data_IF_036224953643
#
_entry.id   IF_036224953643
#
_cell.length_a   1.000
_cell.length_b   1.000
_cell.length_c   1.000
_cell.angle_alpha   90.00
_cell.angle_beta   90.00
_cell.angle_gamma   90.00
#
_symmetry.space_group_name_H-M   'P 1'
#
loop_
_entity.id
_entity.type
_entity.pdbx_description
1 polymer ?
#
# COMPACT_ATOMS: atom_id res chain seq x y z
N UNK A 1 -45.68 -17.17 -58.35
CA UNK A 1 -45.88 -17.91 -57.92
C UNK A 1 -46.83 -17.37 -56.32
N UNK A 2 -47.68 -17.01 -55.50
CA UNK A 2 -48.48 -16.71 -54.74
C UNK A 2 -48.53 -17.90 -53.49
N UNK A 3 -47.42 -16.74 -52.22
CA UNK A 3 -47.35 -17.83 -51.21
C UNK A 3 -48.46 -17.43 -50.10
N UNK A 4 -49.74 -18.17 -50.47
CA UNK A 4 -50.71 -18.31 -49.52
C UNK A 4 -50.27 -18.06 -47.88
N UNK A 5 -50.55 -16.81 -47.19
CA UNK A 5 -50.52 -16.42 -45.99
C UNK A 5 -51.57 -17.07 -45.15
N UNK A 6 -51.95 -18.74 -45.19
CA UNK A 6 -52.71 -19.04 -44.12
C UNK A 6 -52.77 -18.70 -42.65
N UNK A 7 -53.09 -17.73 -42.46
CA UNK A 7 -53.82 -17.58 -40.62
C UNK A 7 -53.97 -18.57 -40.37
N UNK A 8 -53.34 -19.64 -38.67
CA UNK A 8 -53.78 -20.96 -38.39
C UNK A 8 -55.59 -20.46 -37.50
N UNK A 9 -56.88 -20.96 -37.73
CA UNK A 9 -57.97 -20.68 -37.64
C UNK A 9 -57.85 -21.26 -36.03
N UNK A 10 -57.84 -20.14 -34.70
CA UNK A 10 -57.97 -20.57 -33.84
C UNK A 10 -59.22 -20.95 -33.31
N UNK A 11 -59.98 -20.81 -34.03
CA UNK A 11 -61.27 -21.47 -33.56
C UNK A 11 -61.46 -23.03 -33.47
N UNK A 12 -60.32 -23.88 -33.91
CA UNK A 12 -60.37 -25.82 -34.38
C UNK A 12 -59.17 -26.04 -33.50
N UNK A 13 -58.87 -25.60 -32.30
CA UNK A 13 -57.72 -25.80 -31.56
C UNK A 13 -58.54 -27.14 -30.98
N UNK A 14 -57.73 -28.69 -30.79
CA UNK A 14 -58.48 -29.35 -29.85
C UNK A 14 -58.07 -29.17 -28.34
N UNK A 15 -59.13 -29.99 -27.95
CA UNK A 15 -59.74 -29.26 -26.36
C UNK A 15 -57.66 -29.72 -25.57
N UNK A 16 -57.74 -30.77 -25.88
CA UNK A 16 -55.99 -31.50 -25.37
C UNK A 16 -55.07 -30.75 -25.45
N UNK A 17 -55.04 -29.94 -26.94
CA UNK A 17 -54.21 -28.94 -25.98
C UNK A 17 -54.56 -27.57 -25.41
N UNK A 18 -55.31 -27.60 -24.52
CA UNK A 18 -55.69 -26.83 -23.30
C UNK A 18 -55.47 -27.61 -21.85
N UNK A 19 -55.35 -28.94 -22.13
CA UNK A 19 -54.11 -29.37 -20.82
C UNK A 19 -52.82 -29.01 -20.54
N UNK A 20 -53.25 -29.00 -19.23
CA UNK A 20 -52.14 -28.14 -18.40
C UNK A 20 -51.20 -29.11 -18.75
N UNK A 21 -49.74 -28.93 -19.87
CA UNK A 21 -48.92 -30.18 -20.03
C UNK A 21 -47.78 -29.76 -18.66
N UNK A 22 -47.98 -30.31 -17.56
CA UNK A 22 -46.89 -30.54 -16.77
C UNK A 22 -45.09 -30.61 -17.68
N UNK A 23 -45.34 -29.84 -18.11
CA UNK A 23 -43.79 -29.69 -18.33
C UNK A 23 -42.90 -30.37 -17.25
N UNK A 24 -42.45 -31.32 -17.01
CA UNK A 24 -41.66 -31.96 -16.41
C UNK A 24 -41.63 -31.69 -14.88
N UNK A 25 -42.13 -32.42 -14.23
CA UNK A 25 -41.62 -32.16 -12.41
C UNK A 25 -40.61 -32.11 -11.84
N UNK A 26 -39.48 -31.99 -12.85
CA UNK A 26 -37.76 -32.56 -12.24
C UNK A 26 -37.36 -30.86 -12.61
N UNK A 27 -38.27 -29.91 -12.59
CA UNK A 27 -37.52 -28.71 -12.05
C UNK A 27 -37.57 -28.65 -10.67
N UNK A 28 -35.97 -29.76 -10.85
CA UNK A 28 -35.37 -29.75 -9.25
C UNK A 28 -35.80 -27.95 -9.22
N UNK A 29 -36.56 -27.51 -8.12
CA UNK A 29 -36.47 -26.40 -7.37
C UNK A 29 -34.77 -26.58 -6.88
N UNK A 30 -34.02 -26.33 -7.44
CA UNK A 30 -32.40 -25.85 -6.68
C UNK A 30 -33.08 -25.52 -5.16
N UNK A 31 -33.55 -26.76 -4.27
CA UNK A 31 -33.57 -26.21 -2.90
C UNK A 31 -32.36 -25.42 -2.58
N UNK A 32 -32.23 -24.43 -2.22
CA UNK A 32 -30.60 -23.78 -1.99
C UNK A 32 -30.88 -24.22 -1.08
N UNK A 33 -29.71 -25.42 -0.23
CA UNK A 33 -29.23 -26.07 -0.07
C UNK A 33 -27.81 -25.25 0.89
N UNK A 34 -27.96 -24.64 1.61
CA UNK A 34 -27.03 -23.60 2.92
C UNK A 34 -27.72 -23.44 3.82
N UNK A 35 -27.02 -22.84 4.59
CA UNK A 35 -28.00 -21.76 5.87
C UNK A 35 -27.40 -20.03 5.27
N UNK A 36 -28.38 -18.99 5.14
CA UNK A 36 -27.95 -18.14 4.83
C UNK A 36 -27.13 -17.64 4.98
N UNK A 37 -25.51 -17.52 4.57
CA UNK A 37 -24.70 -16.74 4.66
C UNK A 37 -24.89 -15.27 5.17
N UNK A 38 -24.62 -14.41 6.13
CA UNK A 38 -24.23 -13.44 5.98
C UNK A 38 -23.21 -12.70 5.19
N UNK A 39 -23.48 -11.40 4.43
CA UNK A 39 -22.30 -10.47 3.70
C UNK A 39 -20.87 -11.03 3.41
N UNK A 40 -20.68 -10.63 5.13
CA UNK A 40 -19.00 -10.25 5.32
C UNK A 40 -18.88 -11.57 5.79
N UNK A 41 -19.40 -12.49 5.90
CA UNK A 41 -18.71 -13.61 6.66
C UNK A 41 -18.47 -14.78 4.58
N UNK A 42 -19.50 -14.49 3.97
CA UNK A 42 -19.20 -15.28 2.61
C UNK A 42 -17.69 -14.51 2.39
N UNK A 43 -17.97 -13.00 2.12
CA UNK A 43 -16.60 -12.51 1.74
C UNK A 43 -15.52 -12.76 2.41
N UNK A 44 -15.23 -13.18 3.54
CA UNK A 44 -14.24 -13.82 4.38
C UNK A 44 -13.85 -15.03 4.09
N UNK A 45 -14.96 -15.94 3.70
CA UNK A 45 -14.96 -17.39 3.19
C UNK A 45 -13.60 -17.25 1.93
N UNK A 46 -14.49 -16.46 1.22
CA UNK A 46 -13.83 -16.26 -0.35
C UNK A 46 -13.03 -15.53 -0.53
N UNK A 47 -12.29 -15.08 0.49
CA UNK A 47 -10.94 -14.00 0.84
C UNK A 47 -9.34 -15.30 1.09
N UNK A 48 -10.18 -16.11 1.94
CA UNK A 48 -9.26 -17.35 2.59
C UNK A 48 -9.04 -18.12 1.76
N UNK A 49 -10.01 -18.52 0.69
CA UNK A 49 -9.63 -19.17 -0.23
C UNK A 49 -8.58 -18.70 -1.82
N UNK A 50 -8.80 -17.30 -1.79
CA UNK A 50 -7.61 -16.86 -2.29
C UNK A 50 -6.01 -16.93 -2.04
N UNK A 51 -5.80 -17.77 -2.53
CA UNK A 51 -4.53 -17.72 -1.74
C UNK A 51 -3.35 -16.51 -1.74
N UNK A 52 -3.35 -16.01 -2.96
CA UNK A 52 -2.21 -14.84 -3.66
C UNK A 52 -2.97 -13.64 -2.09
N UNK A 53 -3.95 -13.53 -1.93
CA UNK A 53 -4.84 -12.72 -1.08
C UNK A 53 -4.51 -12.80 0.48
N UNK A 54 -4.12 -14.27 0.79
CA UNK A 54 -3.93 -14.67 1.79
C UNK A 54 -2.26 -14.53 2.29
N UNK A 55 -1.51 -14.74 1.59
CA UNK A 55 -0.14 -14.47 1.23
C UNK A 55 0.11 -13.51 1.40
N UNK A 56 -0.60 -12.79 0.57
CA UNK A 56 0.05 -11.08 0.69
C UNK A 56 -0.11 -10.61 2.31
N UNK A 57 -1.25 -10.81 2.83
CA UNK A 57 -2.15 -10.60 4.35
C UNK A 57 -0.78 -11.04 5.10
N UNK A 58 -0.51 -12.31 5.05
CA UNK A 58 0.37 -12.91 6.24
C UNK A 58 2.24 -11.59 5.95
N UNK A 59 2.24 -11.23 4.46
CA UNK A 59 3.41 -10.30 4.42
C UNK A 59 3.19 -9.47 5.21
N UNK A 60 2.22 -8.46 4.88
CA UNK A 60 1.67 -7.12 5.93
C UNK A 60 1.49 -7.04 7.18
N UNK A 61 1.21 -8.54 7.79
CA UNK A 61 1.11 -8.59 9.10
C UNK A 61 2.90 -8.88 9.95
N UNK A 62 3.27 -9.44 9.21
CA UNK A 62 5.02 -9.36 9.01
C UNK A 62 5.83 -8.12 8.95
N UNK A 63 5.68 -7.36 8.13
CA UNK A 63 5.71 -6.23 8.36
C UNK A 63 5.34 -4.93 9.03
N UNK A 64 4.24 -5.73 9.40
CA UNK A 64 3.39 -4.67 10.57
C UNK A 64 4.22 -4.68 11.61
N UNK A 65 4.52 -6.04 12.44
CA UNK A 65 5.00 -6.87 13.33
C UNK A 65 6.59 -6.30 13.13
N UNK A 66 7.31 -6.56 12.05
CA UNK A 66 8.47 -5.32 12.55
C UNK A 66 8.27 -4.16 12.47
N UNK A 67 7.53 -3.37 11.87
CA UNK A 67 7.77 -2.21 12.20
C UNK A 67 7.62 -1.82 13.57
N UNK A 68 6.56 -2.54 14.23
CA UNK A 68 6.57 -2.07 15.99
C UNK A 68 7.98 -3.14 16.62
N UNK A 69 7.98 -4.22 16.18
CA UNK A 69 9.00 -4.84 17.31
C UNK A 69 10.59 -4.84 16.81
N UNK A 70 10.66 -4.62 15.19
CA UNK A 70 11.94 -4.43 14.64
C UNK A 70 12.73 -3.46 15.83
N UNK A 71 12.91 -2.51 15.37
CA UNK A 71 13.53 -1.11 16.12
C UNK A 71 13.94 -1.59 17.44
N UNK A 72 13.36 -2.82 18.44
CA UNK A 72 13.55 -3.37 19.72
C UNK A 72 14.88 -4.26 19.56
N UNK A 73 14.89 -5.26 18.26
CA UNK A 73 15.62 -6.38 18.49
C UNK A 73 16.89 -5.99 18.05
N UNK A 74 17.59 -4.65 17.82
CA UNK A 74 18.83 -4.04 17.78
C UNK A 74 19.08 -3.39 18.91
N UNK A 75 20.18 -3.74 19.59
CA UNK A 75 20.75 -3.19 20.49
C UNK A 75 21.10 -1.44 20.53
N UNK A 76 21.24 -0.72 19.52
CA UNK A 76 21.33 -0.12 18.72
C UNK A 76 20.11 1.03 18.42
N UNK A 77 20.11 2.08 19.17
CA UNK A 77 19.19 3.12 19.03
C UNK A 77 19.01 4.06 17.51
N UNK A 78 17.63 4.17 17.11
CA UNK A 78 17.86 4.51 15.96
C UNK A 78 18.08 6.21 15.79
N UNK A 79 18.20 6.84 16.25
CA UNK A 79 18.24 8.13 16.54
C UNK A 79 20.44 8.33 16.98
N UNK A 80 20.67 7.22 17.63
CA UNK A 80 22.40 6.91 18.07
C UNK A 80 23.22 7.39 17.17
N UNK A 81 24.04 8.25 17.15
CA UNK A 81 24.85 8.67 16.41
C UNK A 81 26.08 8.12 16.50
N UNK A 82 27.18 7.87 15.71
CA UNK A 82 28.72 7.23 15.96
C UNK A 82 29.17 7.56 14.49
N UNK A 83 29.87 8.78 14.11
CA UNK A 83 30.36 9.52 13.27
C UNK A 83 31.54 8.49 12.69
N UNK A 84 32.45 7.76 13.57
CA UNK A 84 33.08 6.77 13.67
C UNK A 84 32.79 5.85 12.51
N UNK A 85 31.92 5.24 12.45
CA UNK A 85 31.03 3.76 11.69
C UNK A 85 30.23 4.16 10.86
N UNK A 86 30.74 5.42 9.75
CA UNK A 86 29.17 6.07 9.09
C UNK A 86 29.72 4.91 7.82
N UNK A 87 28.46 4.74 7.04
CA UNK A 87 28.47 3.67 5.78
C UNK A 87 29.41 2.40 5.98
N UNK A 88 29.05 1.82 7.02
CA UNK A 88 29.67 0.21 7.55
C UNK A 88 28.74 -0.57 6.39
N UNK A 89 29.62 -1.38 6.04
CA UNK A 89 28.37 -2.62 5.26
C UNK A 89 27.71 -3.72 6.31
N UNK A 90 26.72 -4.55 6.08
CA UNK A 90 25.66 -5.15 6.85
C UNK A 90 26.62 -6.23 7.56
N UNK A 91 26.84 -6.21 8.56
CA UNK A 91 27.64 -7.38 9.73
C UNK A 91 26.40 -8.42 10.48
N UNK A 92 26.41 -9.92 10.19
CA UNK A 92 25.47 -10.41 11.01
C UNK A 92 25.99 -11.74 11.03
N UNK A 93 26.61 -11.97 12.59
CA UNK A 93 27.59 -13.46 12.98
C UNK A 93 27.49 -14.72 12.26
N UNK A 94 26.42 -14.91 11.96
CA UNK A 94 25.56 -16.44 11.62
C UNK A 94 25.68 -16.65 10.34
N UNK A 95 25.46 -15.47 9.78
CA UNK A 95 25.78 -15.00 8.00
C UNK A 95 26.70 -14.56 7.23
N UNK A 96 28.07 -14.52 8.43
CA UNK A 96 29.02 -13.88 7.72
C UNK A 96 29.68 -15.31 6.57
N UNK A 97 29.02 -16.13 6.19
CA UNK A 97 29.79 -17.15 5.18
C UNK A 97 29.08 -16.07 3.95
N UNK A 98 28.23 -15.17 3.80
CA UNK A 98 27.42 -14.56 2.38
C UNK A 98 28.22 -13.02 2.21
N UNK A 99 28.53 -12.99 1.48
CA UNK A 99 29.36 -11.68 0.59
C UNK A 99 28.56 -10.76 1.44
N UNK A 100 27.45 -10.82 1.44
CA UNK A 100 26.50 -9.19 1.74
C UNK A 100 26.54 -9.06 2.98
N UNK A 101 26.45 -9.98 4.04
CA UNK A 101 26.22 -10.28 5.52
C UNK A 101 27.67 -10.08 5.98
N UNK A 102 28.90 -10.12 5.46
CA UNK A 102 30.05 -10.61 6.18
C UNK A 102 30.81 -9.19 6.74
N UNK A 103 30.01 -8.13 6.64
CA UNK A 103 30.79 -7.05 7.20
C UNK A 103 32.01 -6.54 6.13
N UNK A 104 32.40 -7.02 4.99
CA UNK A 104 33.79 -6.44 4.50
C UNK A 104 33.09 -5.62 3.33
N UNK A 105 34.04 -4.83 2.61
CA UNK A 105 34.24 -3.71 1.80
C UNK A 105 35.20 -3.79 0.97
N UNK A 106 34.63 -3.45 -0.65
CA UNK A 106 35.85 -3.47 -1.85
C UNK A 106 36.01 -1.89 -1.73
N UNK A 107 37.38 -1.93 -1.89
CA UNK A 107 37.94 0.06 -2.24
C UNK A 107 39.40 -0.25 -3.33
N UNK A 108 39.20 0.35 -4.27
CA UNK A 108 40.00 1.05 -5.09
C UNK A 108 41.25 2.24 -4.58
N UNK A 109 42.36 1.56 -4.45
CA UNK A 109 43.19 2.09 -3.76
C UNK A 109 44.74 1.85 -4.47
N UNK A 110 45.61 3.01 -4.30
CA UNK A 110 46.86 2.66 -4.81
C UNK A 110 47.85 1.69 -4.24
N UNK A 111 48.53 1.06 -5.18
CA UNK A 111 49.06 -0.43 -4.79
C UNK A 111 50.07 -0.18 -3.28
N UNK A 112 51.29 1.20 -3.44
CA UNK A 112 51.86 1.53 -2.54
C UNK A 112 51.40 1.66 -0.92
N UNK A 113 51.99 1.17 -0.24
CA UNK A 113 52.07 0.54 1.23
C UNK A 113 50.35 0.51 1.68
N UNK A 114 49.78 -0.39 0.95
CA UNK A 114 48.35 -0.91 1.50
C UNK A 114 48.51 -1.19 2.75
N UNK A 115 49.45 -2.49 3.25
CA UNK A 115 49.63 -3.29 4.65
C UNK A 115 49.85 -2.29 5.33
N UNK A 116 50.78 -0.95 5.26
CA UNK A 116 50.43 -0.42 6.40
C UNK A 116 49.49 0.41 6.40
N UNK A 117 48.86 0.92 5.66
CA UNK A 117 47.70 2.01 5.95
C UNK A 117 46.73 1.33 6.92
N UNK A 118 46.57 -0.18 5.60
CA UNK A 118 44.96 -0.39 6.78
C UNK A 118 45.08 -1.57 7.50
N UNK A 119 46.35 -1.94 7.99
CA UNK A 119 46.97 -3.24 9.06
C UNK A 119 45.80 -4.11 9.28
N UNK A 120 45.23 -4.22 10.15
CA UNK A 120 44.17 -5.78 10.35
C UNK A 120 43.25 -5.56 9.71
N UNK A 121 43.18 -4.75 8.90
CA UNK A 121 41.56 -4.21 8.18
C UNK A 121 41.92 -4.54 6.92
N UNK A 122 42.89 -5.19 6.84
CA UNK A 122 43.25 -5.22 5.11
C UNK A 122 43.30 -7.45 4.70
N UNK A 123 42.61 -7.41 4.14
CA UNK A 123 42.19 -8.70 4.07
C UNK A 123 43.07 -9.63 2.99
N UNK A 124 42.45 -9.13 1.49
CA UNK A 124 43.67 -9.28 0.61
C UNK A 124 43.33 -8.53 -0.39
N UNK A 125 44.06 -8.70 -1.97
CA UNK A 125 43.76 -7.60 -3.10
C UNK A 125 43.31 -8.75 -3.69
N UNK A 126 42.18 -8.24 -5.01
CA UNK A 126 41.39 -8.75 -5.30
C UNK A 126 41.78 -8.61 -6.75
N UNK A 127 42.22 -7.59 -7.55
CA UNK A 127 43.05 -6.91 -8.75
C UNK A 127 43.74 -6.11 -8.79
N UNK A 128 44.47 -6.16 -9.71
CA UNK A 128 45.56 -4.75 -9.48
C UNK A 128 45.06 -4.24 -11.36
N UNK A 129 45.03 -3.49 -10.90
CA UNK A 129 45.68 -2.56 -13.02
C UNK A 129 46.27 -0.90 -13.03
N UNK A 130 46.31 -0.78 -14.00
CA UNK A 130 47.30 0.46 -14.02
C UNK A 130 46.15 1.39 -14.77
N UNK A 131 45.99 2.23 -14.15
CA UNK A 131 44.93 3.48 -14.49
C UNK A 131 46.33 4.81 -14.42
N UNK A 132 45.87 5.13 -16.06
CA UNK A 132 46.74 6.64 -16.49
C UNK A 132 48.10 6.71 -15.40
N UNK A 133 48.92 5.28 -15.64
CA UNK A 133 50.25 5.12 -15.16
C UNK A 133 50.46 5.36 -13.49
N UNK A 134 49.18 4.62 -12.84
CA UNK A 134 49.05 4.83 -11.62
C UNK A 134 48.65 3.47 -11.35
N UNK A 135 49.08 2.25 -10.67
CA UNK A 135 49.43 1.07 -10.63
C UNK A 135 47.94 1.14 -8.91
N UNK A 136 46.61 0.54 -9.42
CA UNK A 136 45.65 1.09 -8.78
C UNK A 136 44.98 -0.29 -8.12
N UNK A 137 45.08 -0.87 -6.72
CA UNK A 137 43.94 -2.28 -6.23
C UNK A 137 43.28 -2.63 -6.17
N UNK A 138 42.33 -3.02 -6.40
CA UNK A 138 40.80 -3.38 -5.74
C UNK A 138 40.96 -4.20 -4.78
N UNK A 139 41.25 -3.90 -3.65
CA UNK A 139 41.25 -4.39 -2.14
C UNK A 139 40.25 -4.76 -1.33
N UNK A 140 40.62 -6.27 -0.33
CA UNK A 140 39.28 -6.47 0.40
C UNK A 140 39.16 -5.76 1.85
N UNK A 141 38.77 -5.10 2.29
CA UNK A 141 38.49 -4.72 3.99
C UNK A 141 37.58 -4.78 4.83
N UNK A 142 38.09 -4.98 6.12
CA UNK A 142 37.53 -4.84 6.89
C UNK A 142 37.60 -3.59 7.93
N UNK A 143 35.67 -3.06 7.57
CA UNK A 143 35.69 -1.23 7.89
C UNK A 143 35.74 -1.39 9.55
N UNK A 144 34.73 -2.59 10.28
CA UNK A 144 34.95 -2.49 10.94
C UNK A 144 36.18 -2.65 11.99
N UNK A 145 36.90 -3.56 11.67
CA UNK A 145 38.28 -3.36 12.42
C UNK A 145 39.19 -2.39 12.06
N UNK A 146 38.80 -1.66 11.03
CA UNK A 146 39.96 0.02 10.88
C UNK A 146 39.24 0.76 11.64
N UNK A 147 37.92 0.90 12.30
CA UNK A 147 37.69 1.78 12.74
C UNK A 147 37.29 1.12 14.25
N UNK A 148 38.28 0.36 14.62
CA UNK A 148 38.48 -0.10 16.28
C UNK A 148 36.90 -0.79 17.11
N UNK A 149 35.94 -1.43 15.74
CA UNK A 149 34.24 -1.35 15.94
C UNK A 149 34.16 -3.33 15.97
N UNK A 150 35.25 -4.05 16.16
CA UNK A 150 35.25 -5.70 16.10
C UNK A 150 34.22 -6.43 16.29
N UNK A 151 33.45 -5.76 17.46
CA UNK A 151 32.45 -6.06 18.36
C UNK A 151 30.92 -5.45 18.08
N UNK A 152 31.16 -4.63 16.87
CA UNK A 152 29.69 -3.86 16.76
C UNK A 152 29.60 -4.98 15.32
N UNK A 153 27.77 -4.76 15.18
CA UNK A 153 27.31 -5.67 14.38
C UNK A 153 26.06 -5.14 14.03
N UNK A 154 26.00 -4.68 13.16
CA UNK A 154 24.90 -3.60 12.34
C UNK A 154 24.33 -4.93 10.89
N UNK A 155 23.10 -5.09 11.63
CA UNK A 155 22.91 -6.25 10.77
C UNK A 155 22.43 -5.76 9.13
N UNK A 156 22.00 -4.56 8.90
CA UNK A 156 22.23 -4.42 7.64
C UNK A 156 23.08 -2.64 7.30
N UNK A 157 23.84 -2.69 8.12
CA UNK A 157 25.19 -1.72 7.86
C UNK A 157 24.70 -0.46 8.61
N UNK A 158 25.51 0.84 8.55
CA UNK A 158 24.97 1.90 9.02
C UNK A 158 24.95 3.00 8.06
N UNK A 159 24.20 4.14 8.76
CA UNK A 159 24.24 5.28 7.40
C UNK A 159 25.30 6.33 7.88
N UNK A 160 25.12 7.63 6.57
CA UNK A 160 25.57 8.27 6.69
C UNK A 160 26.18 9.39 7.91
N UNK A 161 25.61 8.81 8.95
CA UNK A 161 26.21 9.54 10.52
C UNK A 161 26.58 7.98 11.16
N UNK A 162 26.13 6.63 10.79
CA UNK A 162 26.69 5.42 11.67
C UNK A 162 25.70 5.06 12.83
N UNK A 163 24.29 5.56 12.03
CA UNK A 163 23.15 5.41 12.56
C UNK A 163 23.06 3.76 12.00
N UNK A 164 22.83 3.24 13.45
CA UNK A 164 21.99 1.60 12.59
C UNK A 164 20.94 1.17 11.92
N UNK A 165 20.87 1.03 10.79
CA UNK A 165 20.42 1.06 9.48
C UNK A 165 19.16 -0.12 9.56
N UNK A 166 19.14 -1.01 10.62
CA UNK A 166 17.83 -2.14 10.87
C UNK A 166 17.40 -1.47 11.81
N UNK A 167 17.29 -0.42 12.25
CA UNK A 167 16.53 -0.15 13.57
C UNK A 167 15.51 1.13 12.54
N UNK A 168 16.45 1.77 12.29
CA UNK A 168 15.82 3.01 11.55
C UNK A 168 15.10 2.45 10.39
N UNK A 169 15.33 1.47 9.35
CA UNK A 169 14.08 0.49 8.71
C UNK A 169 12.80 0.35 9.08
N UNK A 170 13.26 -0.50 9.90
CA UNK A 170 11.62 -0.53 10.92
C UNK A 170 11.08 0.77 11.51
N UNK A 171 11.67 1.73 12.19
CA UNK A 171 11.35 2.90 12.92
C UNK A 171 10.51 3.63 11.72
N UNK A 172 11.45 3.49 10.41
CA UNK A 172 10.85 4.49 9.37
C UNK A 172 9.99 3.65 8.21
N UNK A 173 8.96 2.41 8.55
CA UNK A 173 8.44 1.60 8.20
C UNK A 173 6.78 1.86 9.12
N UNK A 174 6.85 2.12 10.16
CA UNK A 174 6.24 2.34 11.75
C UNK A 174 5.86 3.69 11.18
N UNK A 175 6.64 4.84 10.91
CA UNK A 175 6.37 5.83 10.75
C UNK A 175 5.44 6.17 8.88
N UNK A 176 6.07 5.30 8.13
CA UNK A 176 5.12 5.75 7.04
C UNK A 176 3.99 4.97 6.92
N UNK A 177 3.94 3.95 7.79
CA UNK A 177 2.66 3.09 8.22
C UNK A 177 1.81 4.33 9.15
N UNK A 178 1.83 5.17 10.02
CA UNK A 178 1.51 5.66 10.56
C UNK A 178 0.60 6.92 10.36
N UNK A 179 1.52 7.63 9.33
CA UNK A 179 1.16 8.51 8.32
C UNK A 179 -0.12 8.31 7.07
N UNK A 180 0.13 6.95 6.68
CA UNK A 180 -0.93 6.62 5.40
C UNK A 180 -2.01 5.79 5.99
N UNK A 181 -1.96 5.37 7.79
CA UNK A 181 -3.37 5.34 8.10
C UNK A 181 -3.90 6.40 8.30
N UNK A 182 -3.39 7.10 8.96
CA UNK A 182 -4.27 8.33 9.60
C UNK A 182 -4.57 9.29 7.97
N UNK A 183 -4.14 9.46 7.21
CA UNK A 183 -4.60 10.01 5.92
C UNK A 183 -5.49 8.90 5.23
N UNK A 184 -5.67 7.87 5.36
CA UNK A 184 -6.78 6.74 4.95
C UNK A 184 -7.91 7.14 5.45
N UNK A 185 -7.32 7.12 7.19
CA UNK A 185 -8.46 7.10 7.61
C UNK A 185 -9.27 8.23 7.81
N UNK A 186 -8.77 9.32 7.63
CA UNK A 186 -9.31 10.61 7.23
C UNK A 186 -9.90 10.64 5.15
N UNK A 187 -9.10 10.36 4.94
CA UNK A 187 -10.00 10.01 3.17
C UNK A 187 -11.37 9.46 3.37
N UNK A 188 -11.31 8.70 4.31
CA UNK A 188 -12.32 7.28 4.28
C UNK A 188 -13.35 8.26 4.49
N UNK A 189 -13.21 8.83 5.97
CA UNK A 189 -14.47 9.15 6.58
C UNK A 189 -15.05 10.61 5.69
N UNK A 190 -14.69 11.49 5.60
CA UNK A 190 -14.78 12.58 5.17
C UNK A 190 -15.17 12.07 3.53
N UNK A 191 -14.39 11.53 2.67
CA UNK A 191 -14.78 10.57 1.32
C UNK A 191 -16.41 10.07 1.41
N UNK A 192 -16.46 9.44 2.03
CA UNK A 192 -17.75 8.94 2.67
C UNK A 192 -19.12 9.51 2.92
N UNK A 193 -18.85 10.48 3.80
CA UNK A 193 -19.51 11.70 4.40
C UNK A 193 -20.02 12.31 3.29
N UNK A 194 -18.92 13.29 2.49
CA UNK A 194 -19.00 13.95 1.05
C UNK A 194 -19.64 13.67 0.14
N UNK A 195 -19.65 11.82 -0.36
CA UNK A 195 -19.78 11.62 -1.30
C UNK A 195 -21.09 11.19 -1.23
N UNK A 196 -21.90 10.39 0.43
CA UNK A 196 -23.10 10.09 0.54
C UNK A 196 -24.48 11.22 0.28
N UNK A 197 -23.47 12.41 1.09
CA UNK A 197 -24.29 14.02 0.68
C UNK A 197 -25.06 14.09 -0.64
N UNK A 198 -23.55 13.89 -1.41
CA UNK A 198 -23.53 14.43 -3.07
C UNK A 198 -24.55 13.51 -3.34
N UNK A 199 -24.40 11.84 -3.43
CA UNK A 199 -24.88 11.18 -4.24
C UNK A 199 -26.56 11.09 -3.87
N UNK A 200 -26.54 11.06 -2.85
CA UNK A 200 -28.05 10.69 -2.38
C UNK A 200 -29.19 12.13 -2.21
N UNK A 201 -28.68 13.34 -2.31
CA UNK A 201 -29.54 14.16 -2.55
C UNK A 201 -29.57 14.51 -3.93
N UNK A 202 -28.29 14.61 -4.80
CA UNK A 202 -28.53 14.73 -5.70
C UNK A 202 -28.78 16.63 -5.99
N UNK A 203 -29.22 16.54 -7.50
CA UNK A 203 -29.91 17.77 -7.76
C UNK A 203 -28.60 19.24 -7.34
N UNK A 204 -28.72 20.57 -6.97
CA UNK A 204 -28.53 21.34 -7.04
C UNK A 204 -27.13 21.37 -5.77
N UNK A 205 -27.67 20.32 -4.69
CA UNK A 205 -26.74 20.17 -3.12
C UNK A 205 -25.53 19.27 -4.61
N UNK A 206 -25.70 18.83 -4.46
CA UNK A 206 -24.46 17.56 -5.87
C UNK A 206 -23.99 18.87 -6.44
N UNK A 207 -24.34 19.43 -7.07
CA UNK A 207 -23.15 20.34 -8.35
C UNK A 207 -22.94 21.23 -7.21
N UNK A 208 -23.34 21.96 -6.28
CA UNK A 208 -22.30 22.61 -5.22
C UNK A 208 -21.30 22.12 -4.61
N UNK A 209 -21.43 20.75 -4.29
CA UNK A 209 -19.98 20.13 -3.78
C UNK A 209 -19.58 19.56 -4.61
N UNK A 210 -19.88 19.58 -6.19
CA UNK A 210 -18.77 18.97 -7.36
C UNK A 210 -17.85 20.60 -7.56
N UNK A 211 -18.46 21.47 -7.25
CA UNK A 211 -18.17 23.03 -7.87
C UNK A 211 -17.11 23.47 -6.68
N UNK A 212 -17.34 22.94 -5.05
CA UNK A 212 -16.28 23.28 -4.34
C UNK A 212 -15.12 21.78 -3.95
N UNK A 213 -15.15 20.92 -4.51
CA UNK A 213 -14.16 19.67 -5.26
C UNK A 213 -13.24 20.12 -6.54
N UNK A 214 -13.51 20.89 -7.39
CA UNK A 214 -12.51 21.10 -8.48
C UNK A 214 -12.30 22.35 -7.78
N UNK A 215 -12.39 23.65 -7.38
CA UNK A 215 -11.51 24.14 -6.63
C UNK A 215 -10.98 23.61 -6.10
N UNK A 216 -10.86 23.20 -4.65
CA UNK A 216 -9.51 22.48 -3.92
C UNK A 216 -8.56 21.73 -4.87
N UNK A 217 -9.28 20.40 -5.98
CA UNK A 217 -8.77 19.74 -7.16
C UNK A 217 -7.53 20.94 -7.81
N UNK A 218 -8.08 21.89 -8.03
CA UNK A 218 -7.85 22.78 -9.13
C UNK A 218 -6.40 23.01 -8.51
N UNK A 219 -5.96 23.39 -6.85
CA UNK A 219 -4.54 23.73 -6.55
C UNK A 219 -3.35 22.35 -6.60
N UNK A 220 -2.34 22.63 -7.27
CA UNK A 220 -1.01 21.97 -7.57
C UNK A 220 -1.06 20.73 -5.57
N UNK A 221 -1.25 19.37 -6.16
CA UNK A 221 -0.66 19.07 -4.22
C UNK A 221 0.84 19.31 -3.53
N UNK A 222 1.66 19.77 -4.49
CA UNK A 222 2.79 20.24 -3.84
C UNK A 222 2.84 21.18 -3.56
N UNK A 223 1.71 22.21 -3.80
CA UNK A 223 1.94 24.24 -3.26
C UNK A 223 1.79 23.85 -1.42
N UNK A 224 0.04 22.76 -1.73
CA UNK A 224 -0.69 22.65 -0.65
C UNK A 224 0.90 22.05 0.45
N UNK A 225 1.09 21.04 0.14
CA UNK A 225 2.38 20.43 0.83
C UNK A 225 3.52 21.74 1.63
N UNK A 226 4.44 22.63 0.19
CA UNK A 226 4.95 23.32 0.95
C UNK A 226 4.16 24.43 1.88
N UNK A 227 3.29 24.89 1.52
CA UNK A 227 2.32 25.78 2.38
C UNK A 227 1.98 25.02 3.88
N UNK A 228 1.93 24.01 3.93
CA UNK A 228 1.34 23.21 5.33
C UNK A 228 2.91 22.83 6.43
N UNK A 229 4.43 22.80 5.32
CA UNK A 229 5.73 22.54 5.39
C UNK A 229 5.97 23.91 6.26
N UNK A 230 6.00 25.01 4.85
CA UNK A 230 6.25 26.45 5.73
C UNK A 230 5.55 26.67 7.20
N UNK A 231 4.30 26.28 6.81
CA UNK A 231 3.66 26.85 8.09
C UNK A 231 3.94 26.20 9.68
N UNK A 232 4.07 24.48 9.19
CA UNK A 232 4.15 23.60 10.94
C UNK A 232 5.35 23.36 10.79
N UNK A 233 6.24 23.50 9.61
CA UNK A 233 7.63 23.32 10.32
C UNK A 233 8.14 21.61 9.15
N UNK A 234 8.65 20.99 9.05
CA UNK A 234 8.86 19.71 8.59
C UNK A 234 8.76 18.44 9.05
N UNK A 235 7.79 17.59 9.49
CA UNK A 235 7.23 16.70 10.53
C UNK A 235 6.02 15.92 9.65
N UNK A 236 5.79 15.00 10.29
CA UNK A 236 4.51 13.91 10.56
C UNK A 236 3.46 14.45 10.01
N UNK A 237 3.03 15.37 10.75
CA UNK A 237 1.52 16.35 11.02
C UNK A 237 1.54 16.99 9.60
N UNK A 238 2.69 17.92 9.09
CA UNK A 238 2.20 18.42 8.12
C UNK A 238 1.78 17.36 6.64
N UNK A 239 2.76 16.85 6.71
CA UNK A 239 2.49 15.55 5.38
C UNK A 239 1.19 15.00 5.60
N UNK A 240 0.93 14.64 6.65
CA UNK A 240 -0.33 14.09 7.13
C UNK A 240 -1.62 14.81 6.47
N UNK A 241 -1.28 16.23 6.83
CA UNK A 241 -2.99 17.21 7.25
C UNK A 241 -2.52 17.87 5.09
N UNK A 242 -1.40 17.73 4.56
CA UNK A 242 -1.76 17.47 2.69
C UNK A 242 -2.54 16.60 2.04
N UNK A 243 -1.99 15.19 2.75
CA UNK A 243 -2.78 14.20 2.08
C UNK A 243 -4.06 14.48 2.38
N UNK A 244 -4.55 14.47 4.40
CA UNK A 244 -6.26 14.95 4.17
C UNK A 244 -6.95 16.06 3.32
N UNK A 245 -5.69 16.32 2.82
CA UNK A 245 -6.51 17.90 2.73
C UNK A 245 -7.64 17.22 0.91
N UNK A 246 -6.44 16.76 0.20
CA UNK A 246 -7.22 16.17 -1.27
C UNK A 246 -7.26 14.66 -1.33
N UNK A 247 -7.00 13.92 -0.37
CA UNK A 247 -7.09 12.64 -0.47
C UNK A 247 -8.39 12.28 -0.47
N UNK A 248 -9.13 12.62 -0.12
CA UNK A 248 -10.72 12.24 0.22
C UNK A 248 -11.31 12.52 -1.34
N UNK A 249 -11.10 13.21 -1.89
CA UNK A 249 -11.66 13.72 -3.24
C UNK A 249 -11.75 12.36 -4.22
N UNK A 250 -11.14 11.55 -4.37
CA UNK A 250 -11.09 9.70 -5.31
C UNK A 250 -12.06 9.35 -4.65
N UNK A 251 -11.95 9.07 -2.95
CA UNK A 251 -13.23 8.48 -2.50
C UNK A 251 -14.52 8.92 -2.43
N UNK A 252 -14.80 9.98 -2.49
CA UNK A 252 -15.90 10.94 -2.59
C UNK A 252 -16.00 10.96 -3.57
N UNK A 253 -16.27 11.03 -5.23
CA UNK A 253 -16.65 10.77 -6.12
C UNK A 253 -16.82 9.39 -6.44
N UNK A 254 -15.93 8.24 -6.09
CA UNK A 254 -16.42 6.83 -6.51
C UNK A 254 -17.44 6.91 -5.41
N UNK A 255 -17.86 7.01 -3.70
CA UNK A 255 -18.90 6.75 -2.92
C UNK A 255 -20.13 7.69 -3.65
N UNK A 256 -19.96 8.83 -4.65
CA UNK A 256 -21.01 9.64 -4.73
C UNK A 256 -21.75 8.49 -6.25
N UNK A 257 -20.42 8.09 -7.15
CA UNK A 257 -21.30 7.09 -7.77
C UNK A 257 -22.26 5.86 -7.54
N UNK A 258 -21.58 5.49 -6.10
CA UNK A 258 -22.38 4.09 -5.85
C UNK A 258 -23.33 4.24 -5.29
N UNK A 259 -23.61 5.90 -4.22
CA UNK A 259 -25.09 6.25 -3.85
C UNK A 259 -25.80 6.58 -5.27
N UNK A 260 -25.36 7.30 -6.18
CA UNK A 260 -26.39 7.46 -7.36
C UNK A 260 -27.11 5.97 -8.28
N UNK A 261 -26.14 5.19 -8.25
CA UNK A 261 -26.63 4.10 -8.48
C UNK A 261 -27.51 3.13 -7.78
N UNK A 262 -27.13 3.03 -6.55
CA UNK A 262 -28.13 2.24 -5.34
C UNK A 262 -29.49 2.82 -5.01
N UNK A 263 -29.37 4.62 -5.15
CA UNK A 263 -30.43 5.06 -4.42
C UNK A 263 -31.96 4.65 -5.35
N UNK A 264 -31.48 4.17 -7.08
CA UNK A 264 -32.35 4.06 -7.70
C UNK A 264 -32.97 3.14 -7.72
N UNK A 265 -32.18 1.37 -7.15
CA UNK A 265 -32.55 0.34 -6.97
C UNK A 265 -33.99 0.17 -6.53
N UNK A 266 -34.97 -0.76 -6.91
CA UNK A 266 -36.16 -1.17 -7.13
C UNK A 266 -36.43 -0.98 -4.83
N UNK A 267 -35.73 -2.23 -4.45
CA UNK A 267 -35.73 -2.16 -2.82
C UNK A 267 -35.21 -1.14 -2.25
N UNK A 268 -34.69 -0.07 -2.60
CA UNK A 268 -34.51 1.44 -2.36
C UNK A 268 -35.77 2.02 -1.93
N UNK A 269 -36.72 1.96 -3.26
CA UNK A 269 -37.50 2.68 -4.04
C UNK A 269 -38.84 2.52 -3.22
N UNK A 270 -38.70 1.13 -3.21
CA UNK A 270 -39.88 0.02 -2.64
C UNK A 270 -39.53 0.72 -0.57
N UNK A 271 -38.48 0.84 -0.08
CA UNK A 271 -38.39 1.29 0.82
C UNK A 271 -38.83 2.64 1.70
N UNK A 272 -38.46 3.46 0.21
CA UNK A 272 -39.05 4.70 0.18
C UNK A 272 -40.38 4.96 0.37
N UNK A 273 -41.10 4.36 -0.76
CA UNK A 273 -42.39 4.38 -0.54
C UNK A 273 -43.36 4.05 0.78
N UNK A 274 -42.89 3.04 1.27
CA UNK A 274 -43.01 2.79 2.29
C UNK A 274 -42.87 3.81 3.88
N UNK A 275 -42.14 4.54 3.62
CA UNK A 275 -41.96 6.08 4.35
C UNK A 275 -40.82 5.93 5.05
N UNK A 276 -39.96 5.28 4.92
CA UNK A 276 -38.63 4.87 5.62
C UNK A 276 -37.55 6.26 5.46
N UNK A 277 -37.32 6.67 6.58
CA UNK A 277 -36.46 8.29 6.37
C UNK A 277 -34.97 8.07 5.51
N UNK A 278 -34.33 9.41 5.38
CA UNK A 278 -33.09 9.33 4.41
C UNK A 278 -32.40 8.36 5.44
N UNK A 279 -32.25 8.59 6.70
CA UNK A 279 -31.29 7.71 7.77
C UNK A 279 -30.97 6.62 7.02
N UNK A 280 -32.00 5.97 7.20
CA UNK A 280 -32.71 4.52 6.91
C UNK A 280 -32.05 4.04 5.64
N UNK A 281 -32.60 5.30 4.32
CA UNK A 281 -31.94 4.47 3.02
C UNK A 281 -30.83 4.37 2.74
N UNK A 282 -29.60 5.51 3.69
CA UNK A 282 -28.47 5.63 3.70
C UNK A 282 -27.61 4.31 4.31
N UNK A 283 -28.18 4.57 5.60
CA UNK A 283 -27.15 3.79 6.78
C UNK A 283 -27.41 2.09 6.18
N UNK A 284 -29.32 1.83 6.19
CA UNK A 284 -29.16 0.30 6.14
C UNK A 284 -29.18 -0.09 4.63
N UNK A 285 -29.70 0.73 3.85
CA UNK A 285 -29.78 0.40 2.05
C UNK A 285 -28.76 0.77 1.66
N UNK A 286 -28.24 1.72 1.45
CA UNK A 286 -27.58 2.25 0.56
C UNK A 286 -25.81 1.71 0.72
N UNK A 287 -25.38 2.38 1.64
CA UNK A 287 -24.06 2.24 2.59
C UNK A 287 -23.08 1.12 2.42
N UNK A 288 -24.05 -0.27 2.91
CA UNK A 288 -23.90 -1.90 3.21
C UNK A 288 -23.32 -2.09 1.75
N UNK A 289 -24.67 -1.85 0.78
CA UNK A 289 -24.23 -2.25 -0.44
C UNK A 289 -23.01 -1.60 -1.05
N UNK A 290 -22.66 -0.52 -0.76
CA UNK A 290 -21.49 0.25 -1.16
C UNK A 290 -20.37 -0.63 -0.48
N UNK A 291 -20.28 -1.04 0.67
CA UNK A 291 -19.47 -1.52 1.45
C UNK A 291 -17.75 -2.16 1.09
N UNK A 292 -18.00 -2.59 -0.21
CA UNK A 292 -17.37 -4.00 -0.92
C UNK A 292 -16.23 -2.70 -1.68
N UNK A 293 -16.59 -1.91 -1.90
CA UNK A 293 -16.27 -0.77 -2.63
C UNK A 293 -14.97 0.24 -1.88
N UNK A 294 -15.91 0.60 -0.77
CA UNK A 294 -15.04 1.00 0.22
C UNK A 294 -14.25 0.11 0.57
N UNK A 295 -14.22 -0.78 0.64
CA UNK A 295 -13.55 -1.75 1.28
C UNK A 295 -11.76 -1.74 0.77
N UNK A 296 -12.44 -2.11 -1.02
CA UNK A 296 -11.59 -2.23 -1.21
C UNK A 296 -10.29 -0.84 -2.06
N UNK A 297 -11.23 0.66 -2.01
CA UNK A 297 -10.54 1.36 -2.09
C UNK A 297 -9.58 1.85 -1.04
N UNK A 298 -10.00 1.48 -0.08
CA UNK A 298 -9.14 1.53 1.67
C UNK A 298 -7.79 0.84 1.59
N UNK A 299 -8.19 -0.61 1.43
CA UNK A 299 -6.61 -1.22 0.77
C UNK A 299 -5.80 -0.86 -0.18
N UNK A 300 -6.06 0.19 -0.93
CA UNK A 300 -5.58 0.53 -2.04
C UNK A 300 -4.98 2.03 -1.87
N UNK A 301 -5.25 2.61 -1.06
CA UNK A 301 -5.11 4.29 -0.36
C UNK A 301 -3.57 3.90 0.64
N UNK A 302 -3.36 2.88 0.97
CA UNK A 302 -2.16 2.73 1.92
C UNK A 302 -0.93 2.95 1.25
N UNK A 303 -0.61 1.84 -0.12
CA UNK A 303 0.40 2.23 -1.00
C UNK A 303 0.42 3.58 -1.54
N UNK A 304 -0.70 3.81 -1.79
CA UNK A 304 -0.55 5.41 -2.60
C UNK A 304 0.15 6.35 -1.55
N UNK A 305 -0.44 6.54 -0.30
CA UNK A 305 -0.30 7.43 0.50
C UNK A 305 1.67 7.33 1.00
N UNK A 306 1.82 6.28 1.25
CA UNK A 306 3.38 5.65 1.27
C UNK A 306 4.09 6.18 0.27
N UNK A 307 3.47 5.76 -0.57
CA UNK A 307 4.49 6.43 -2.46
C UNK A 307 4.37 7.63 -2.06
N UNK A 308 3.20 8.47 -1.79
CA UNK A 308 3.30 9.80 -1.86
C UNK A 308 4.62 10.80 -1.04
N UNK A 309 4.12 10.05 0.07
CA UNK A 309 5.39 10.06 1.03
C UNK A 309 6.84 10.14 0.66
N UNK A 310 6.84 9.07 0.62
CA UNK A 310 8.27 9.00 -0.26
C UNK A 310 8.71 9.73 -0.92
N UNK A 311 8.05 10.20 -2.08
CA UNK A 311 8.08 10.54 -3.54
C UNK A 311 8.76 12.09 -2.28
N UNK A 312 7.58 12.67 -1.51
CA UNK A 312 7.84 13.83 -0.89
C UNK A 312 9.28 13.41 -0.37
N UNK A 313 9.42 12.96 0.40
CA UNK A 313 10.69 12.84 0.93
C UNK A 313 11.77 12.69 0.28
N UNK A 314 12.45 12.28 -1.43
CA UNK A 314 12.69 12.31 -2.10
C UNK A 314 13.18 13.46 -2.76
N UNK A 315 12.15 14.40 -2.71
CA UNK A 315 12.24 16.05 -3.27
C UNK A 315 12.64 16.96 -1.83
N UNK A 316 12.88 16.25 -0.99
CA UNK A 316 13.60 16.86 0.33
C UNK A 316 12.02 17.39 1.06
N UNK A 317 10.89 17.41 0.74
CA UNK A 317 9.73 17.98 1.51
C UNK A 317 9.50 16.98 2.74
N UNK A 318 10.35 15.89 2.74
CA UNK A 318 9.77 14.68 3.96
C UNK A 318 10.13 15.03 5.14
N UNK A 319 9.92 13.93 6.27
CA UNK A 319 10.31 14.06 7.36
C UNK A 319 11.83 14.51 7.77
N UNK A 320 11.95 15.06 8.80
CA UNK A 320 13.56 15.49 9.35
C UNK A 320 14.07 14.50 10.31
N UNK A 321 15.69 14.72 10.14
CA UNK A 321 15.87 13.91 11.19
C UNK A 321 15.53 14.48 13.01
N UNK A 322 15.81 13.51 13.80
CA UNK A 322 16.00 12.40 13.67
C UNK A 322 14.94 11.40 13.60
N UNK A 323 14.01 11.42 13.24
CA UNK A 323 13.19 9.97 12.49
C UNK A 323 13.34 10.00 11.10
N UNK A 324 13.60 8.78 11.31
CA UNK A 324 13.22 8.33 9.83
C UNK A 324 12.00 8.47 9.32
N UNK A 325 11.57 8.10 7.83
CA UNK A 325 10.95 7.09 7.02
C UNK A 325 11.12 6.24 5.90
N UNK A 326 10.44 5.19 5.47
CA UNK A 326 11.05 4.77 4.24
C UNK A 326 11.27 5.35 2.77
N UNK A 327 10.84 6.77 2.84
CA UNK A 327 11.04 7.33 1.90
C UNK A 327 12.54 8.52 2.43
N UNK A 328 12.82 8.62 3.23
CA UNK A 328 13.51 9.53 3.70
C UNK A 328 15.27 8.23 3.79
N UNK A 329 14.97 7.24 3.86
CA UNK A 329 15.75 6.40 4.13
C UNK A 329 16.12 5.93 2.13
N UNK A 330 15.41 5.83 1.42
CA UNK A 330 15.78 5.69 -0.20
C UNK A 330 16.39 7.66 -0.44
N UNK A 331 15.61 8.05 -0.07
CA UNK A 331 16.17 9.45 -0.74
C UNK A 331 17.81 10.04 -0.32
N UNK A 332 18.01 9.61 0.76
CA UNK A 332 19.88 9.62 1.62
C UNK A 332 20.34 8.48 0.90
N UNK A 333 20.13 7.23 0.36
CA UNK A 333 20.50 6.11 -0.29
C UNK A 333 20.96 6.13 -1.20
N UNK A 334 20.11 6.66 -1.99
CA UNK A 334 20.14 7.22 -3.63
C UNK A 334 21.45 8.09 -3.82
N UNK A 335 22.17 9.12 -3.08
CA UNK A 335 22.63 10.02 -3.08
C UNK A 335 24.19 9.03 -3.16
N UNK A 336 24.31 7.74 -2.42
CA UNK A 336 25.81 7.18 -2.19
C UNK A 336 25.44 5.44 -2.76
N UNK A 337 24.54 5.37 -3.73
CA UNK A 337 24.15 4.27 -3.81
C UNK A 337 25.15 3.42 -4.71
N UNK A 338 25.89 3.95 -5.44
CA UNK A 338 26.90 3.29 -6.27
C UNK A 338 28.39 3.47 -5.37
N UNK A 339 28.06 3.95 -4.14
CA UNK A 339 29.23 3.35 -3.24
C UNK A 339 28.96 2.26 -2.22
N UNK A 340 27.63 2.65 -1.40
CA UNK A 340 27.26 1.80 -0.36
C UNK A 340 25.62 1.68 -0.80
N UNK A 341 25.34 0.78 -1.98
CA UNK A 341 24.09 -0.21 -2.21
C UNK A 341 23.74 -0.92 -1.43
N UNK A 342 23.92 -1.04 -0.06
CA UNK A 342 23.25 -1.60 0.69
C UNK A 342 22.06 -0.79 1.75
N UNK A 343 22.51 0.90 1.63
CA UNK A 343 21.64 1.73 2.21
C UNK A 343 20.46 1.90 1.16
N UNK A 344 20.42 1.66 0.26
CA UNK A 344 19.06 1.84 -0.77
C UNK A 344 18.66 0.36 -0.97
N UNK A 345 18.94 -0.51 -1.23
CA UNK A 345 18.75 -1.62 -0.91
C UNK A 345 17.76 -2.25 -0.31
N UNK A 346 17.95 -2.57 1.01
CA UNK A 346 16.91 -2.81 2.16
C UNK A 346 15.69 -2.01 2.10
N UNK A 347 15.62 -0.71 2.15
CA UNK A 347 14.15 0.60 1.73
C UNK A 347 13.86 -0.40 0.90
N UNK A 348 14.37 -0.57 -0.29
CA UNK A 348 13.64 -0.59 -1.38
C UNK A 348 13.33 -1.97 -1.79
N UNK A 349 13.51 -3.16 -1.15
CA UNK A 349 13.13 -4.38 -0.98
C UNK A 349 11.90 -4.16 -0.21
N UNK A 350 12.03 -3.39 0.90
CA UNK A 350 10.87 -3.42 1.73
C UNK A 350 10.12 -2.56 1.43
N UNK A 351 9.61 -1.28 0.91
CA UNK A 351 8.53 -0.71 0.57
C UNK A 351 7.97 -1.80 -0.79
N UNK A 352 8.99 -1.78 -1.96
CA UNK A 352 8.65 -3.12 -2.74
C UNK A 352 7.29 -4.33 -2.29
N UNK A 353 8.19 -4.87 -1.86
CA UNK A 353 7.36 -5.89 -1.09
C UNK A 353 6.02 -5.55 -0.36
N UNK A 354 6.35 -4.18 0.51
CA UNK A 354 4.61 -3.95 0.89
C UNK A 354 3.91 -3.17 -0.05
N UNK A 355 4.22 -3.13 -1.19
CA UNK A 355 3.44 -2.08 -2.18
C UNK A 355 3.14 -3.53 -3.28
N UNK A 356 3.65 -4.93 -3.52
CA UNK A 356 2.86 -5.60 -4.34
C UNK A 356 1.56 -6.53 -3.21
N UNK A 357 2.33 -6.49 -1.88
CA UNK A 357 1.19 -7.15 -0.63
C UNK A 357 0.28 -6.44 -0.73
N UNK A 358 -0.07 -5.12 -0.54
CA UNK A 358 -0.99 -4.11 -0.36
C UNK A 358 -1.91 -4.01 -2.14
N UNK A 359 -1.84 -4.37 -2.87
CA UNK A 359 -2.18 -4.41 -4.83
C UNK A 359 -2.81 -6.00 -4.61
N UNK A 360 -2.05 -6.95 -4.09
CA UNK A 360 -2.53 -8.22 -3.98
C UNK A 360 -3.93 -8.59 -3.09
N UNK A 361 -3.26 -7.82 -2.20
CA UNK A 361 -4.48 -7.74 -0.94
C UNK A 361 -5.94 -6.89 -0.77
N UNK A 362 -5.48 -6.02 -1.71
CA UNK A 362 -6.67 -5.13 -2.60
C UNK A 362 -7.77 -5.80 -3.84
N UNK A 363 -6.95 -6.35 -4.22
CA UNK A 363 -7.55 -7.41 -5.38
C UNK A 363 -8.43 -8.42 -4.54
N UNK A 364 -7.44 -9.05 -3.48
CA UNK A 364 -8.33 -10.29 -3.43
C UNK A 364 -9.48 -9.65 -2.41
N UNK A 365 -9.53 -8.54 -1.98
CA UNK A 365 -10.71 -8.09 -1.10
C UNK A 365 -11.35 -7.11 -1.90
N UNK A 366 -11.39 -6.94 -3.26
CA UNK A 366 -12.20 -6.74 -4.32
C UNK A 366 -12.98 -7.71 -4.70
N UNK A 367 -12.18 -9.17 -5.43
CA UNK A 367 -12.72 -10.08 -5.37
C UNK A 367 -14.12 -11.02 -4.49
N UNK A 368 -13.60 -10.68 -2.92
CA UNK A 368 -14.10 -11.55 -2.15
C UNK A 368 -15.45 -10.78 -1.99
N UNK A 369 -15.36 -9.41 -1.81
CA UNK A 369 -16.60 -8.61 -1.67
C UNK A 369 -17.47 -8.35 -2.84
N UNK A 370 -17.19 -8.68 -4.25
CA UNK A 370 -17.60 -8.56 -5.47
C UNK A 370 -18.90 -8.99 -5.37
N UNK A 371 -20.28 -8.60 -5.76
CA UNK A 371 -21.60 -9.24 -5.04
C UNK A 371 -21.82 -10.33 -6.67
N UNK A 372 -21.57 -9.67 -7.42
CA UNK A 372 -21.89 -10.53 -8.95
C UNK A 372 -20.93 -11.77 -9.07
N UNK A 373 -19.37 -12.26 -8.57
CA UNK A 373 -19.02 -13.26 -8.17
C UNK A 373 -19.82 -14.65 -7.07
N UNK A 374 -21.24 -14.02 -6.23
CA UNK A 374 -21.73 -14.87 -5.70
C UNK A 374 -22.59 -16.29 -6.36
N UNK A 375 -22.59 -17.16 -6.08
CA UNK A 375 -23.49 -18.47 -6.53
C UNK A 375 -22.66 -18.96 -7.40
N UNK A 376 -21.24 -18.61 -7.84
CA UNK A 376 -20.60 -19.12 -9.33
C UNK A 376 -19.82 -20.38 -8.80
N UNK A 377 -19.68 -20.68 -7.53
CA UNK A 377 -18.71 -21.76 -7.19
C UNK A 377 -19.49 -22.64 -6.20
#
# INVERSE_FOLDING_TARGET
MSEKNTTPNLNNIPKDKFEFVQIDTRLHDEVIQGEAIGFFKDAMIRFRKNKAALVSFIIIAILAFMAIFGPSMSKYGFAEQNVKLQNLPPRVSWLSGLSLFSGTSTKEVRTDNIEKKYKDAYIGTISTRVVKGTEMSKIKLDPYKQNDASDVYYWFGSDNLGRDLWTRLWRGLRVSFLISLIAMAVNILIGIIYGAISGYYGGWIDLLMQRFIEVIGGVPYLVIVILFVFYYGPGIIPIALAMCMTGWIGMSRMIRAQFLKYKEMEYVLASRTLGASDRTLIFRHILPNAAGIIITMSALEIPGAIFGESFLAYIGLGIQAPEPSIGVLLADGQKVLLQYPHLTIFPAFVISIMMIAFNLMGNGLRDAFDPTLRGIE
#
